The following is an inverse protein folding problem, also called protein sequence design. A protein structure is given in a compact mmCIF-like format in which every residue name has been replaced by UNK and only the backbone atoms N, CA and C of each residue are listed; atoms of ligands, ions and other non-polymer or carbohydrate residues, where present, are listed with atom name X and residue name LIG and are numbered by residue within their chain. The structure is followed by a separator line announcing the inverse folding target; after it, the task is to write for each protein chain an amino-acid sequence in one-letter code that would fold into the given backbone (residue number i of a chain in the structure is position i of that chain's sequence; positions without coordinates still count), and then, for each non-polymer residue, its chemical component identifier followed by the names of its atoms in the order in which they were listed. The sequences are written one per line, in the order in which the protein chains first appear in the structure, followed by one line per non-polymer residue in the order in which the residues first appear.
data_IF_499294278585
#
_entry.id   IF_499294278585
#
_cell.length_a   1.000
_cell.length_b   1.000
_cell.length_c   1.000
_cell.angle_alpha   90.00
_cell.angle_beta   90.00
_cell.angle_gamma   90.00
#
_symmetry.space_group_name_H-M   'P 1'
#
loop_
_entity.id
_entity.type
_entity.pdbx_description
1 polymer ?
#
# COMPACT_ATOMS: atom_id res chain seq x y z
N UNK A 1 6.70 12.61 -7.40
CA UNK A 1 7.20 12.08 -6.18
C UNK A 1 6.90 10.44 -6.51
N UNK A 2 7.54 9.82 -5.10
CA UNK A 2 7.54 8.29 -5.22
C UNK A 2 7.75 7.83 -7.30
N UNK A 3 8.62 8.55 -8.06
CA UNK A 3 8.67 8.06 -9.56
C UNK A 3 8.79 6.88 -9.90
N UNK A 4 9.41 6.05 -9.06
CA UNK A 4 10.19 4.60 -9.27
C UNK A 4 9.33 4.09 -9.47
N UNK A 5 8.09 3.96 -8.97
CA UNK A 5 6.72 3.24 -8.86
C UNK A 5 5.67 3.41 -9.63
N UNK A 6 5.81 4.39 -10.55
CA UNK A 6 4.76 4.94 -11.95
C UNK A 6 4.63 3.44 -12.72
N UNK A 7 3.99 3.22 -12.71
CA UNK A 7 3.50 2.47 -14.09
C UNK A 7 3.64 3.17 -16.05
N UNK A 8 3.21 2.75 -16.51
CA UNK A 8 3.39 3.14 -18.00
C UNK A 8 1.85 4.13 -18.61
N UNK A 9 1.34 4.08 -17.91
CA UNK A 9 -0.22 4.45 -17.78
C UNK A 9 -0.04 6.14 -17.27
N UNK A 10 1.04 5.90 -16.03
CA UNK A 10 0.91 7.19 -15.19
C UNK A 10 1.95 8.07 -15.82
N UNK A 11 2.87 7.33 -16.99
CA UNK A 11 4.12 8.07 -17.21
C UNK A 11 3.47 8.60 -18.36
N UNK A 12 2.63 8.23 -19.02
CA UNK A 12 2.48 8.65 -20.53
C UNK A 12 1.33 10.02 -19.88
N UNK A 13 0.37 10.28 -18.80
CA UNK A 13 -0.25 10.87 -18.69
C UNK A 13 0.72 12.16 -17.82
N UNK A 14 1.35 11.64 -17.24
CA UNK A 14 2.37 12.91 -17.15
C UNK A 14 3.51 13.58 -18.21
N UNK A 15 3.82 12.65 -19.08
CA UNK A 15 4.18 13.14 -20.17
C UNK A 15 3.37 13.99 -21.08
N UNK A 16 2.06 13.56 -21.11
CA UNK A 16 1.46 14.51 -21.84
C UNK A 16 1.08 15.77 -21.36
N UNK A 17 0.39 15.69 -19.83
CA UNK A 17 0.52 16.73 -18.82
C UNK A 17 1.43 18.32 -18.71
N UNK A 18 2.75 17.28 -19.44
CA UNK A 18 4.13 18.53 -19.57
C UNK A 18 4.18 18.75 -20.89
N UNK A 19 3.38 17.86 -21.77
CA UNK A 19 4.27 18.15 -23.13
C UNK A 19 4.43 19.23 -23.17
N UNK A 20 3.45 20.53 -23.26
CA UNK A 20 3.62 21.87 -23.84
C UNK A 20 4.88 22.99 -22.91
N UNK A 21 4.65 22.72 -21.66
CA UNK A 21 5.25 23.68 -21.40
C UNK A 21 7.02 22.88 -20.68
N UNK A 22 6.70 21.77 -20.46
CA UNK A 22 7.85 20.88 -20.08
C UNK A 22 8.64 21.50 -18.82
N UNK A 23 7.80 21.93 -17.50
CA UNK A 23 8.14 21.81 -16.66
C UNK A 23 7.66 20.93 -15.65
N UNK A 24 8.28 19.95 -15.77
CA UNK A 24 8.46 18.78 -14.86
C UNK A 24 9.67 18.65 -14.01
N UNK A 25 8.97 18.19 -12.73
CA UNK A 25 9.96 18.09 -11.27
C UNK A 25 9.04 16.29 -10.93
N UNK A 26 10.54 15.35 -11.17
CA UNK A 26 10.34 13.99 -10.87
C UNK A 26 11.16 13.80 -9.42
N UNK A 27 10.92 12.93 -8.51
CA UNK A 27 11.60 12.89 -7.65
C UNK A 27 11.00 11.67 -6.97
N UNK A 28 12.17 10.42 -6.75
CA UNK A 28 12.49 9.17 -6.63
C UNK A 28 13.55 8.61 -6.52
N UNK A 29 13.48 7.06 -6.33
CA UNK A 29 15.01 6.75 -5.94
C UNK A 29 14.85 5.39 -6.34
N UNK A 30 15.63 4.94 -6.76
CA UNK A 30 15.72 3.69 -8.23
C UNK A 30 15.99 2.12 -7.17
N UNK A 31 16.53 2.44 -5.71
CA UNK A 31 16.37 1.12 -5.13
C UNK A 31 15.60 1.50 -4.22
N UNK A 32 14.42 2.21 -3.88
CA UNK A 32 12.73 2.01 -3.72
C UNK A 32 11.81 1.48 -4.67
N UNK A 33 11.89 0.84 -5.72
CA UNK A 33 11.06 0.67 -6.48
C UNK A 33 10.50 -0.84 -6.05
N UNK A 34 9.54 -0.58 -5.21
CA UNK A 34 8.65 -2.29 -4.76
C UNK A 34 7.81 -2.41 -5.41
N UNK A 35 7.16 -1.80 -6.59
CA UNK A 35 5.44 -2.24 -7.11
C UNK A 35 6.05 -2.86 -8.28
N UNK A 36 7.23 -3.51 -8.78
CA UNK A 36 7.06 -4.58 -10.07
C UNK A 36 5.76 -5.36 -10.13
N UNK A 37 5.31 -5.58 -9.53
CA UNK A 37 4.04 -6.64 -9.57
C UNK A 37 3.13 -5.98 -9.80
N UNK A 38 2.69 -4.33 -9.62
CA UNK A 38 1.55 -3.91 -10.33
C UNK A 38 1.76 -2.74 -11.18
N UNK A 39 2.93 -3.89 -12.51
CA UNK A 39 3.58 -2.97 -13.34
C UNK A 39 4.03 -1.54 -13.28
N UNK A 40 4.42 -1.65 -12.13
CA UNK A 40 6.18 -0.27 -11.75
C UNK A 40 6.94 -0.52 -13.13
N UNK A 41 7.74 0.39 -13.29
CA UNK A 41 9.01 0.39 -14.73
C UNK A 41 9.41 1.61 -13.80
N UNK A 42 11.21 0.57 -13.61
CA UNK A 42 12.32 1.20 -12.79
C UNK A 42 12.31 2.38 -13.90
N UNK A 43 12.70 1.96 -15.55
CA UNK A 43 13.05 2.40 -16.40
C UNK A 43 11.94 4.45 -16.36
N UNK A 44 11.17 4.50 -16.20
CA UNK A 44 10.61 5.92 -15.60
C UNK A 44 11.53 6.59 -15.14
N UNK A 45 11.96 6.21 -14.61
CA UNK A 45 12.95 7.00 -13.29
C UNK A 45 14.33 7.13 -14.25
N UNK A 46 14.68 5.45 -14.58
CA UNK A 46 16.40 5.71 -15.10
C UNK A 46 16.68 6.17 -16.43
N UNK A 47 15.21 6.09 -17.12
CA UNK A 47 15.27 6.74 -18.63
C UNK A 47 14.78 7.92 -18.87
N UNK A 48 14.68 8.95 -17.62
CA UNK A 48 14.43 10.10 -17.72
C UNK A 48 15.10 11.10 -18.27
N UNK A 49 16.27 11.27 -18.37
CA UNK A 49 17.15 11.73 -19.34
C UNK A 49 17.00 11.46 -20.63
N UNK A 50 16.93 10.23 -21.10
CA UNK A 50 16.63 10.19 -22.64
C UNK A 50 15.18 10.94 -23.47
N UNK A 51 14.05 10.81 -22.13
CA UNK A 51 12.84 11.62 -22.50
C UNK A 51 13.07 13.01 -22.34
N UNK A 52 13.67 13.42 -21.79
CA UNK A 52 13.59 15.09 -21.06
C UNK A 52 15.59 14.96 -20.90
N UNK A 53 16.00 15.20 -22.19
CA UNK A 53 17.50 15.65 -22.72
C UNK A 53 18.18 16.97 -21.85
N UNK A 54 17.11 17.83 -21.51
CA UNK A 54 17.37 19.34 -20.72
C UNK A 54 17.23 19.58 -19.33
N UNK A 55 16.66 17.88 -18.39
CA UNK A 55 16.71 17.70 -17.36
C UNK A 55 18.40 17.86 -16.61
N UNK A 56 17.79 18.96 -15.26
CA UNK A 56 18.98 18.87 -14.51
C UNK A 56 18.51 18.06 -13.30
N UNK A 57 19.70 16.76 -12.72
CA UNK A 57 19.71 16.39 -11.99
C UNK A 57 20.36 16.65 -10.51
N UNK A 58 19.79 16.44 -9.64
CA UNK A 58 20.12 16.70 -8.40
C UNK A 58 19.76 15.32 -7.52
N UNK A 59 21.26 15.23 -7.29
CA UNK A 59 21.41 13.83 -6.60
C UNK A 59 21.32 14.45 -4.41
N UNK A 60 20.21 13.74 -3.96
CA UNK A 60 20.01 14.17 -2.32
C UNK A 60 20.89 12.69 -2.22
N UNK A 61 22.09 12.82 -1.38
CA UNK A 61 23.25 12.11 -0.62
C UNK A 61 22.80 12.01 0.94
N UNK A 62 22.59 13.05 1.70
CA UNK A 62 22.68 13.14 2.71
C UNK A 62 21.11 12.58 3.50
N UNK A 63 21.49 11.41 4.24
CA UNK A 63 20.06 11.22 5.09
C UNK A 63 20.29 11.95 6.52
N UNK A 64 18.96 12.24 6.43
CA UNK A 64 18.81 13.08 7.98
C UNK A 64 17.99 11.94 8.75
N UNK A 65 17.50 10.74 8.29
CA UNK A 65 16.27 10.00 9.14
C UNK A 65 16.67 9.21 9.96
N UNK A 66 17.96 8.20 9.69
CA UNK A 66 18.74 7.28 10.33
C UNK A 66 20.19 7.41 10.49
N UNK A 67 20.59 6.94 11.92
CA UNK A 67 21.78 6.86 12.57
C UNK A 67 22.94 6.10 11.46
N UNK A 68 23.79 6.49 11.76
CA UNK A 68 25.10 5.59 11.05
C UNK A 68 25.00 3.93 10.49
N UNK A 69 24.90 3.43 12.07
CA UNK A 69 24.38 1.92 12.11
C UNK A 69 23.79 1.92 11.04
N UNK A 70 22.77 2.10 11.01
CA UNK A 70 21.14 1.65 10.54
C UNK A 70 21.82 2.21 8.95
N UNK A 71 22.42 3.02 8.84
CA UNK A 71 22.41 3.76 7.38
C UNK A 71 23.56 2.53 6.89
N UNK A 72 24.74 2.31 7.54
CA UNK A 72 25.63 1.85 6.96
C UNK A 72 25.25 0.09 6.98
N UNK A 73 23.97 -0.47 7.21
CA UNK A 73 23.30 -1.42 6.86
C UNK A 73 22.69 -1.91 5.95
N UNK A 74 21.92 -0.68 5.92
CA UNK A 74 21.14 -0.23 4.30
C UNK A 74 21.87 -0.31 2.91
N UNK A 75 23.24 0.77 3.15
CA UNK A 75 24.04 0.46 2.17
C UNK A 75 24.83 -0.77 1.86
N UNK A 76 25.43 -1.75 2.85
CA UNK A 76 25.62 -2.98 2.33
C UNK A 76 24.66 -3.63 2.00
N UNK A 77 23.56 -4.13 2.17
CA UNK A 77 22.34 -4.94 2.07
C UNK A 77 22.58 -4.12 0.60
N UNK A 78 22.14 -3.15 -0.18
CA UNK A 78 21.58 -2.60 -1.37
C UNK A 78 22.56 -2.41 -2.35
N UNK A 79 24.39 -2.73 -1.82
CA UNK A 79 25.41 -2.85 -3.08
C UNK A 79 24.74 -4.31 -3.73
N UNK A 80 24.82 -5.56 -3.17
CA UNK A 80 24.69 -6.41 -3.98
C UNK A 80 23.47 -6.48 -5.11
N UNK A 81 22.61 -5.35 -5.11
CA UNK A 81 21.75 -5.09 -6.09
C UNK A 81 22.60 -4.58 -7.63
N UNK A 82 22.11 -5.40 -8.82
CA UNK A 82 22.24 -5.13 -9.97
C UNK A 82 21.54 -4.16 -10.55
N UNK A 83 22.29 -3.45 -11.90
CA UNK A 83 21.39 -2.21 -12.54
C UNK A 83 20.70 -0.91 -11.87
N UNK A 84 21.65 -0.40 -11.13
CA UNK A 84 21.13 0.41 -10.08
C UNK A 84 22.39 1.85 -10.73
N UNK A 85 21.75 2.82 -10.43
CA UNK A 85 22.42 4.14 -10.39
C UNK A 85 23.46 4.15 -8.99
N UNK A 86 24.73 3.93 -9.34
CA UNK A 86 25.48 4.32 -8.08
C UNK A 86 25.67 5.62 -7.26
N UNK A 87 24.95 5.70 -6.13
CA UNK A 87 24.72 6.44 -5.18
C UNK A 87 24.92 6.20 -3.98
N UNK A 88 25.92 6.88 -2.99
CA UNK A 88 26.47 6.43 -1.31
C UNK A 88 25.88 6.97 -0.38
N UNK A 89 24.76 6.91 0.45
CA UNK A 89 24.04 7.82 1.89
C UNK A 89 25.19 7.54 2.77
N UNK A 90 24.87 8.70 3.17
CA UNK A 90 25.84 9.16 4.00
C UNK A 90 25.13 10.21 5.45
N UNK A 91 25.13 10.27 6.60
CA UNK A 91 24.62 10.73 7.47
C UNK A 91 25.11 11.75 8.76
N UNK A 92 25.16 12.81 9.30
CA UNK A 92 25.79 13.88 10.22
C UNK A 92 25.16 13.50 11.99
N UNK A 93 24.30 12.01 11.61
CA UNK A 93 23.32 11.81 12.63
C UNK A 93 24.55 11.05 13.66
N UNK A 94 23.88 10.38 14.80
CA UNK A 94 25.16 9.68 15.48
C UNK A 94 24.93 8.44 15.18
N UNK A 95 26.38 7.56 15.47
CA UNK A 95 26.68 6.67 15.42
C UNK A 95 25.20 5.60 15.48
N UNK A 96 24.61 6.13 16.82
CA UNK A 96 23.51 5.13 16.88
C UNK A 96 23.63 3.78 17.69
N UNK A 97 22.59 2.70 17.88
CA UNK A 97 22.49 1.25 18.08
C UNK A 97 23.11 0.42 17.37
N UNK A 98 23.61 -0.39 17.84
CA UNK A 98 23.76 -1.91 16.59
C UNK A 98 22.33 -2.32 16.14
N UNK A 99 22.15 -2.12 14.89
CA UNK A 99 20.86 -3.80 14.54
C UNK A 99 21.29 -4.80 15.14
N UNK A 100 20.23 -5.59 15.72
CA UNK A 100 20.16 -6.56 16.77
C UNK A 100 19.64 -7.11 15.76
N UNK A 101 20.09 -8.50 15.58
CA UNK A 101 19.28 -9.42 14.93
C UNK A 101 19.03 -11.06 16.13
N UNK A 102 17.60 -10.92 16.13
CA UNK A 102 17.14 -12.29 17.17
C UNK A 102 16.44 -13.60 16.41
N UNK A 103 17.23 -14.46 16.85
CA UNK A 103 16.76 -15.37 16.21
C UNK A 103 15.30 -16.42 17.73
N UNK A 104 14.32 -16.67 16.69
CA UNK A 104 13.43 -17.43 17.71
C UNK A 104 13.46 -18.96 16.99
N UNK A 105 12.81 -19.83 17.71
CA UNK A 105 12.22 -21.40 17.25
C UNK A 105 11.39 -21.35 16.77
N UNK A 106 9.85 -20.37 17.30
CA UNK A 106 8.79 -19.97 16.28
C UNK A 106 8.19 -18.89 16.27
N UNK A 107 7.35 -18.60 15.23
CA UNK A 107 6.78 -17.49 15.33
C UNK A 107 5.88 -17.03 16.48
N UNK A 108 5.51 -17.83 17.68
CA UNK A 108 5.27 -17.48 18.91
C UNK A 108 6.00 -16.86 19.90
N UNK A 109 6.96 -17.52 19.52
CA UNK A 109 8.29 -16.95 20.16
C UNK A 109 9.08 -15.64 19.70
N UNK A 110 8.78 -15.46 18.77
CA UNK A 110 9.12 -14.34 18.12
C UNK A 110 8.40 -13.19 18.26
N UNK A 111 7.22 -13.18 18.56
CA UNK A 111 6.06 -12.30 18.71
C UNK A 111 6.07 -12.37 20.61
N UNK A 112 7.01 -13.01 21.21
CA UNK A 112 6.78 -12.64 22.89
C UNK A 112 8.71 -12.02 23.02
N UNK A 113 9.63 -12.31 22.18
CA UNK A 113 10.44 -11.75 22.32
C UNK A 113 10.16 -10.01 21.79
N UNK A 114 10.07 -10.29 20.82
CA UNK A 114 9.36 -8.67 20.39
C UNK A 114 8.58 -7.91 21.37
N UNK A 115 7.56 -8.58 21.58
CA UNK A 115 6.83 -8.02 22.96
C UNK A 115 7.19 -7.39 24.22
N UNK A 116 8.78 -8.46 24.61
CA UNK A 116 9.27 -8.38 25.66
C UNK A 116 10.63 -7.08 25.53
N UNK A 117 10.83 -7.00 24.22
CA UNK A 117 12.00 -6.25 23.65
C UNK A 117 10.88 -4.72 24.00
N UNK A 118 9.94 -4.62 23.49
CA UNK A 118 9.39 -3.28 23.47
C UNK A 118 9.05 -2.81 24.62
N UNK A 119 8.47 -3.65 25.49
CA UNK A 119 7.97 -3.39 27.45
C UNK A 119 9.52 -2.89 27.94
N UNK A 120 10.38 -3.43 27.76
CA UNK A 120 12.43 -3.45 28.30
C UNK A 120 12.46 -1.63 27.82
N UNK A 121 12.15 -1.80 26.36
CA UNK A 121 12.50 0.06 25.95
C UNK A 121 11.82 0.64 26.35
N UNK A 122 10.33 0.95 26.55
CA UNK A 122 9.00 1.73 26.87
C UNK A 122 9.85 1.91 28.47
N UNK A 123 10.03 1.08 29.55
CA UNK A 123 9.98 1.15 31.12
C UNK A 123 11.52 1.62 31.05
N UNK A 124 12.97 1.48 30.09
CA UNK A 124 14.00 1.95 30.67
C UNK A 124 14.17 3.45 29.40
N UNK A 125 13.99 3.67 28.59
CA UNK A 125 14.06 4.86 27.74
C UNK A 125 13.11 5.76 27.78
N UNK A 126 11.81 5.48 28.47
CA UNK A 126 10.80 6.11 28.13
C UNK A 126 10.29 6.50 27.43
N UNK A 127 10.39 5.83 25.97
CA UNK A 127 9.32 5.68 24.74
C UNK A 127 7.97 5.77 24.58
N UNK A 128 7.38 5.73 24.10
CA UNK A 128 5.69 5.49 23.54
C UNK A 128 5.61 4.71 22.61
N UNK A 129 4.43 3.44 22.66
CA UNK A 129 4.07 2.30 22.04
C UNK A 129 3.91 3.19 20.50
N UNK A 130 3.92 4.10 20.56
CA UNK A 130 3.58 5.12 19.36
C UNK A 130 5.02 5.01 18.28
N UNK A 131 6.32 4.76 18.73
CA UNK A 131 7.60 5.27 18.48
C UNK A 131 8.01 3.95 18.01
N UNK A 132 7.09 2.94 17.97
CA UNK A 132 7.53 1.56 17.26
C UNK A 132 6.56 1.53 16.05
N UNK A 133 7.40 0.25 15.27
CA UNK A 133 6.71 -0.29 13.91
C UNK A 133 7.17 -1.12 13.52
N UNK A 134 6.07 -2.40 13.66
CA UNK A 134 6.22 -3.52 13.02
C UNK A 134 6.01 -4.05 12.10
N UNK A 135 7.15 -3.93 11.23
CA UNK A 135 7.17 -4.47 9.68
C UNK A 135 7.15 -5.73 9.25
N UNK A 136 6.62 -6.84 8.64
CA UNK A 136 6.57 -8.02 7.93
C UNK A 136 6.30 -7.74 6.59
N UNK A 137 6.80 -9.22 6.17
CA UNK A 137 6.26 -9.51 4.62
C UNK A 137 5.18 -9.96 4.02
N UNK A 138 3.98 -10.28 4.61
CA UNK A 138 2.99 -10.61 4.64
C UNK A 138 1.60 -10.01 5.26
N UNK A 139 0.91 -9.82 5.17
CA UNK A 139 -0.32 -9.78 6.19
C UNK A 139 -0.84 -11.01 7.26
N UNK A 140 -0.60 -12.08 6.89
CA UNK A 140 -1.30 -13.39 7.51
C UNK A 140 -0.49 -13.69 8.36
N UNK A 141 0.86 -12.88 8.62
CA UNK A 141 2.13 -12.32 9.47
C UNK A 141 1.70 -11.90 11.06
N UNK A 142 0.99 -11.07 10.53
CA UNK A 142 0.31 -10.17 11.72
C UNK A 142 -0.44 -10.73 13.06
N UNK A 143 -1.17 -11.49 12.24
CA UNK A 143 -1.97 -12.15 13.23
C UNK A 143 -1.02 -12.74 14.75
N UNK A 144 -0.16 -13.42 14.49
CA UNK A 144 0.26 -14.07 15.99
C UNK A 144 1.13 -12.82 16.55
N UNK A 145 1.41 -11.81 16.09
CA UNK A 145 2.03 -10.41 16.61
C UNK A 145 0.29 -9.98 17.63
N UNK A 146 -0.82 -9.78 16.96
CA UNK A 146 -2.08 -9.41 17.46
C UNK A 146 -2.27 -9.88 18.63
N UNK A 147 -2.42 -11.52 18.21
CA UNK A 147 -2.77 -12.63 19.55
C UNK A 147 -1.98 -12.07 21.01
N UNK A 148 -0.93 -11.80 20.91
CA UNK A 148 0.22 -11.65 21.76
C UNK A 148 0.50 -10.45 22.60
N UNK A 149 0.17 -9.35 21.66
CA UNK A 149 -0.10 -7.66 21.65
C UNK A 149 -1.16 -7.62 23.00
N UNK A 150 -2.45 -8.67 22.62
CA UNK A 150 -4.08 -9.00 23.36
C UNK A 150 -3.72 -9.07 24.24
N UNK A 151 -3.16 -10.28 24.57
CA UNK A 151 -2.59 -10.91 25.78
C UNK A 151 -1.46 -10.53 26.38
N UNK A 152 -1.05 -9.40 26.18
CA UNK A 152 -0.05 -8.42 27.11
C UNK A 152 -0.83 -6.80 27.11
N UNK A 153 -1.86 -6.67 26.90
CA UNK A 153 -2.41 -5.62 26.67
C UNK A 153 -1.69 -4.30 25.88
N UNK A 154 -0.94 -4.73 24.96
CA UNK A 154 -0.51 -3.90 24.13
C UNK A 154 -1.04 -3.05 23.42
N UNK A 155 -0.87 -1.83 23.52
CA UNK A 155 -2.29 -1.27 22.74
C UNK A 155 -1.48 -0.76 21.14
N UNK A 156 -1.68 -1.47 19.99
CA UNK A 156 -1.23 -1.60 18.35
C UNK A 156 -1.86 -1.00 17.60
N UNK A 157 -1.71 -0.99 16.32
CA UNK A 157 -2.61 -0.41 15.31
C UNK A 157 -2.26 -0.98 14.18
N UNK A 158 -3.28 -2.09 13.34
CA UNK A 158 -2.89 -2.60 11.87
C UNK A 158 -2.98 -1.43 10.77
N UNK A 159 -2.26 -1.76 10.03
CA UNK A 159 -2.21 -0.31 8.82
C UNK A 159 -2.32 -1.86 7.71
N UNK A 160 -3.20 -1.92 6.63
CA UNK A 160 -3.75 -2.56 5.58
C UNK A 160 -4.78 -3.82 6.24
N UNK A 161 -5.12 -3.90 7.38
CA UNK A 161 -5.77 -4.97 7.65
C UNK A 161 -7.26 -4.68 6.81
N UNK A 162 -8.28 -4.76 8.05
CA UNK A 162 -9.67 -5.01 7.15
C UNK A 162 -10.22 -3.81 7.01
N UNK A 163 -10.34 -3.03 5.74
CA UNK A 163 -10.35 -1.99 5.26
C UNK A 163 -12.13 -1.08 5.50
N UNK A 164 -12.57 -0.24 6.30
CA UNK A 164 -13.58 0.28 6.89
C UNK A 164 -14.54 -0.47 5.79
N UNK A 165 -14.21 0.70 4.39
CA UNK A 165 -15.04 0.39 3.00
C UNK A 165 -15.58 -1.16 2.44
N UNK A 166 -14.23 -2.08 3.15
CA UNK A 166 -14.85 -3.36 2.64
C UNK A 166 -15.62 -4.29 3.65
N UNK A 167 -16.09 -3.84 4.63
CA UNK A 167 -17.12 -4.10 5.71
C UNK A 167 -18.05 -4.52 4.91
N UNK A 168 -19.14 -5.64 5.15
CA UNK A 168 -20.50 -6.09 4.41
C UNK A 168 -21.22 -4.45 4.28
N UNK A 169 -21.61 -4.28 5.89
CA UNK A 169 -22.41 -3.01 6.21
C UNK A 169 -22.84 -1.58 5.85
N UNK A 170 -20.78 -1.55 5.20
CA UNK A 170 -20.27 -0.29 4.64
C UNK A 170 -20.64 -0.35 3.19
N UNK A 171 -19.88 -1.64 2.31
CA UNK A 171 -20.20 -1.81 1.09
C UNK A 171 -21.74 -1.97 0.85
N UNK A 172 -22.73 -2.41 1.48
CA UNK A 172 -24.14 -2.23 1.33
C UNK A 172 -24.93 -0.82 1.18
N UNK A 173 -24.21 -0.29 2.08
CA UNK A 173 -24.86 1.08 2.20
C UNK A 173 -24.06 2.06 0.93
N UNK A 174 -23.21 1.97 0.74
CA UNK A 174 -22.32 2.50 -0.64
C UNK A 174 -22.90 1.96 -1.55
N UNK A 175 -23.32 0.51 -1.93
CA UNK A 175 -24.02 -0.02 -3.30
C UNK A 175 -25.77 0.63 -3.17
N UNK A 176 -26.55 0.99 -2.19
CA UNK A 176 -27.65 1.88 -2.25
C UNK A 176 -27.26 3.15 -2.61
N UNK A 177 -26.50 3.87 -2.24
CA UNK A 177 -26.08 5.27 -2.56
C UNK A 177 -25.75 5.53 -4.17
N UNK A 178 -24.82 4.68 -4.68
CA UNK A 178 -24.51 4.10 -6.03
C UNK A 178 -25.51 4.27 -6.39
N UNK A 179 -26.58 3.25 -6.59
CA UNK A 179 -27.91 3.00 -7.81
C UNK A 179 -28.58 4.53 -7.39
N UNK A 180 -28.80 4.89 -6.23
CA UNK A 180 -29.96 6.55 -5.84
C UNK A 180 -28.93 7.30 -7.01
N UNK A 181 -27.28 7.27 -6.88
CA UNK A 181 -26.88 8.43 -7.92
C UNK A 181 -26.82 7.96 -9.36
N UNK A 182 -26.39 6.53 -9.55
CA UNK A 182 -26.13 5.92 -11.09
C UNK A 182 -27.36 5.20 -11.09
N UNK A 183 -28.66 5.09 -11.32
CA UNK A 183 -29.72 3.63 -11.66
C UNK A 183 -28.97 2.74 -12.52
N UNK A 184 -28.36 3.06 -12.98
CA UNK A 184 -27.52 1.50 -13.74
C UNK A 184 -26.22 0.62 -13.43
N UNK A 185 -25.98 0.86 -12.21
CA UNK A 185 -24.84 -0.04 -11.58
C UNK A 185 -25.66 -1.66 -11.02
N UNK A 186 -25.32 -2.11 -12.34
CA UNK A 186 -25.76 -3.67 -12.47
C UNK A 186 -24.78 -3.84 -11.14
N UNK A 187 -23.95 -3.44 -10.91
CA UNK A 187 -22.61 -4.57 -9.85
C UNK A 187 -23.46 -4.36 -8.57
N UNK A 188 -23.78 -2.90 -8.03
CA UNK A 188 -24.35 -2.56 -7.61
C UNK A 188 -25.89 -2.88 -6.81
N UNK A 189 -26.51 -3.05 -7.98
CA UNK A 189 -27.61 -3.27 -7.80
C UNK A 189 -27.95 -5.04 -7.13
N UNK A 190 -26.99 -5.91 -7.92
CA UNK A 190 -27.28 -7.67 -7.48
C UNK A 190 -26.40 -7.82 -6.62
N UNK A 191 -25.49 -6.72 -5.80
CA UNK A 191 -25.28 -7.14 -4.47
C UNK A 191 -26.43 -6.53 -3.62
N UNK A 192 -27.24 -5.44 -3.56
CA UNK A 192 -28.04 -5.07 -2.33
C UNK A 192 -29.91 -5.79 -3.07
N UNK A 193 -30.15 -6.07 -4.02
CA UNK A 193 -31.47 -6.22 -4.54
C UNK A 193 -32.01 -7.11 -3.56
N UNK A 194 -31.79 -8.25 -3.07
CA UNK A 194 -32.41 -8.36 -1.64
C UNK A 194 -31.44 -8.37 -0.30
N UNK A 195 -30.68 -7.39 -0.06
CA UNK A 195 -30.18 -7.19 1.41
C UNK A 195 -30.81 -5.68 1.76
N UNK A 196 -31.78 -5.62 2.27
CA UNK A 196 -32.24 -6.69 3.50
C UNK A 196 -33.27 -7.35 2.53
N UNK A 197 -33.70 -8.67 2.96
CA UNK A 197 -34.29 -9.82 2.46
C UNK A 197 -35.77 -8.96 1.99
N UNK A 198 -35.88 -9.12 0.96
CA UNK A 198 -36.82 -8.81 0.15
C UNK A 198 -38.02 -10.47 -0.69
N UNK A 199 -37.39 -11.22 -0.18
CA UNK A 199 -38.36 -12.64 -0.93
C UNK A 199 -37.36 -12.73 -2.60
N UNK A 200 -36.52 -12.31 -3.02
CA UNK A 200 -35.77 -12.29 -4.58
C UNK A 200 -34.78 -13.44 -4.32
N UNK A 201 -35.06 -14.41 -5.03
CA UNK A 201 -34.25 -15.53 -5.15
C UNK A 201 -32.98 -15.36 -5.72
N UNK A 202 -31.89 -15.86 -5.91
CA UNK A 202 -30.89 -16.13 -6.34
C UNK A 202 -31.50 -16.51 -8.36
N UNK A 203 -32.44 -17.36 -8.46
CA UNK A 203 -32.76 -17.75 -10.02
C UNK A 203 -33.48 -16.41 -10.79
N UNK A 204 -34.49 -15.33 -10.05
CA UNK A 204 -34.99 -14.93 -9.87
C UNK A 204 -33.46 -13.66 -10.50
N UNK A 205 -32.99 -13.19 -9.77
CA UNK A 205 -31.79 -12.26 -9.94
C UNK A 205 -31.18 -12.71 -11.38
N UNK A 206 -30.74 -13.77 -11.34
CA UNK A 206 -30.14 -14.07 -12.64
C UNK A 206 -30.53 -14.02 -13.95
N UNK A 207 -32.15 -14.49 -13.95
CA UNK A 207 -33.40 -14.08 -14.64
C UNK A 207 -33.15 -12.61 -15.52
N UNK A 208 -33.06 -11.77 -14.15
CA UNK A 208 -33.08 -10.24 -14.42
C UNK A 208 -32.22 -9.87 -14.84
N UNK A 209 -31.26 -10.30 -14.91
CA UNK A 209 -29.65 -9.60 -15.42
C UNK A 209 -29.43 -10.60 -17.02
N UNK A 210 -30.07 -11.41 -17.30
CA UNK A 210 -30.02 -12.41 -18.37
C UNK A 210 -31.12 -11.38 -19.13
N UNK A 211 -31.81 -10.72 -18.78
CA UNK A 211 -33.11 -10.04 -19.85
C UNK A 211 -32.54 -8.82 -19.71
N UNK A 212 -31.72 -7.89 -18.90
CA UNK A 212 -30.72 -6.73 -18.86
C UNK A 212 -29.72 -6.33 -20.04
N UNK A 213 -29.65 -8.06 -20.12
CA UNK A 213 -28.27 -7.77 -21.17
C UNK A 213 -28.57 -8.32 -22.25
N UNK A 214 -29.61 -9.07 -22.50
CA UNK A 214 -30.51 -9.46 -24.13
C UNK A 214 -31.01 -8.38 -24.79
N UNK A 215 -31.83 -7.63 -23.50
CA UNK A 215 -32.53 -6.28 -24.34
C UNK A 215 -32.04 -5.04 -24.08
N UNK A 216 -30.64 -5.00 -23.77
CA UNK A 216 -30.14 -3.45 -24.14
C UNK A 216 -30.38 -2.16 -22.85
N UNK A 217 -31.52 -2.94 -22.47
CA UNK A 217 -32.33 -2.39 -21.47
C UNK A 217 -31.48 -1.39 -19.76
N UNK A 218 -31.67 -0.27 -20.16
CA UNK A 218 -31.46 0.21 -18.56
C UNK A 218 -31.93 -0.69 -17.14
N UNK A 219 -31.50 -0.38 -16.38
CA UNK A 219 -31.92 -1.26 -15.23
C UNK A 219 -33.65 -0.76 -15.25
N UNK A 220 -34.41 1.02 -14.68
CA UNK A 220 -35.34 1.21 -14.23
C UNK A 220 -36.34 0.84 -15.32
N UNK A 221 -36.15 0.55 -16.91
CA UNK A 221 -36.57 0.07 -17.97
C UNK A 221 -36.74 -1.29 -17.61
N UNK A 222 -36.11 -2.30 -17.69
CA UNK A 222 -36.41 -3.49 -16.89
C UNK A 222 -37.07 -3.84 -16.17
N UNK A 223 -36.67 -3.10 -14.97
CA UNK A 223 -37.50 -3.55 -14.06
C UNK A 223 -39.13 -2.60 -14.40
N UNK A 224 -39.67 -2.33 -15.14
CA UNK A 224 -41.21 -1.59 -15.55
C UNK A 224 -41.78 -2.60 -16.19
N UNK A 225 -41.09 -3.89 -17.02
CA UNK A 225 -41.83 -4.54 -17.75
C UNK A 225 -41.52 -5.83 -17.38
#
# INVERSE_FOLDING_TARGET
DEYQDTNHAQYVLVHLLASKERNLCVVGDDDQSIYSFRSADIRNILDFEKDYPEVKIVKLEQNYRSTKNILKAANEVIRNNYSRKSKTLWTENEEGMLVTVLKAADEREEAWLVSSALESLIGKEGRKFSDFALLYRTNAQSRVFEEVFIQKGIPYKVVGGQRFYDRKEIRDLLSYLKLVYNPNDRVSLRRVINTPKRGIGETTVERLFTFLEESGLSILEGLNQ
#
